data_IF_524892195569
#
_entry.id   IF_524892195569
#
_cell.length_a   1.000
_cell.length_b   1.000
_cell.length_c   1.000
_cell.angle_alpha   90.00
_cell.angle_beta   90.00
_cell.angle_gamma   90.00
#
_symmetry.space_group_name_H-M   'P 1'
#
loop_
_entity.id
_entity.type
_entity.pdbx_description
1 polymer ?
#
# COMPACT_ATOMS: atom_id res chain seq x y z
N UNK A 1 3.00 20.44 63.56
CA UNK A 1 2.68 20.80 62.03
C UNK A 1 3.75 19.51 61.50
N UNK A 2 4.96 19.32 61.93
CA UNK A 2 6.07 18.21 61.11
C UNK A 2 5.23 16.90 60.99
N UNK A 3 4.62 16.51 62.01
CA UNK A 3 3.94 15.37 62.41
C UNK A 3 2.90 15.06 61.16
N UNK A 4 2.08 15.95 60.89
CA UNK A 4 0.79 15.73 60.18
C UNK A 4 1.36 15.96 58.76
N UNK A 5 2.54 16.68 57.99
CA UNK A 5 2.64 16.37 57.12
C UNK A 5 3.55 15.37 56.67
N UNK A 6 4.60 14.81 57.51
CA UNK A 6 4.77 13.23 57.02
C UNK A 6 3.62 12.04 57.10
N UNK A 7 2.52 12.21 57.75
CA UNK A 7 1.25 11.55 57.81
C UNK A 7 1.20 11.19 56.13
N UNK A 8 1.13 12.86 55.76
CA UNK A 8 0.20 13.24 54.67
C UNK A 8 1.18 12.51 53.53
N UNK A 9 2.50 12.60 53.54
CA UNK A 9 3.66 12.91 52.59
C UNK A 9 3.00 10.60 52.30
N UNK A 10 3.32 10.36 53.63
CA UNK A 10 3.14 8.59 53.80
C UNK A 10 1.95 8.02 52.77
N UNK A 11 0.87 8.37 53.31
CA UNK A 11 -0.27 8.42 52.67
C UNK A 11 -0.12 8.61 51.22
N UNK A 12 0.10 9.77 50.86
CA UNK A 12 -0.03 10.46 49.37
C UNK A 12 0.98 8.90 48.46
N UNK A 13 1.94 8.90 49.00
CA UNK A 13 3.04 7.84 48.56
C UNK A 13 1.88 6.59 48.63
N UNK A 14 1.65 5.56 49.57
CA UNK A 14 1.22 4.58 49.28
C UNK A 14 -0.26 4.71 48.41
N UNK A 15 -0.63 6.07 48.11
CA UNK A 15 -1.84 5.68 47.21
C UNK A 15 -1.07 5.88 45.41
N UNK A 16 -0.05 6.68 45.86
CA UNK A 16 0.72 6.76 44.65
C UNK A 16 1.29 5.26 44.03
N UNK A 17 1.59 4.36 44.98
CA UNK A 17 2.18 2.90 44.45
C UNK A 17 0.90 2.17 44.51
N UNK A 18 -0.07 2.40 44.89
CA UNK A 18 -1.36 1.44 45.01
C UNK A 18 -1.65 1.94 43.67
N UNK A 19 -1.75 3.15 42.88
CA UNK A 19 -2.15 3.74 41.70
C UNK A 19 -1.38 3.36 40.50
N UNK A 20 0.48 3.18 40.75
CA UNK A 20 1.23 2.36 39.99
C UNK A 20 0.62 1.47 39.75
N UNK A 21 0.47 0.58 41.03
CA UNK A 21 0.15 -1.14 40.63
C UNK A 21 -0.79 -1.30 39.86
N UNK A 22 -1.90 -0.52 39.87
CA UNK A 22 -3.13 -0.70 39.38
C UNK A 22 -3.31 -0.41 38.22
N UNK A 23 -2.28 0.74 37.68
CA UNK A 23 -2.39 0.82 36.01
C UNK A 23 -1.14 -0.16 35.34
N UNK A 24 -0.45 -0.55 35.82
CA UNK A 24 0.51 -1.64 35.51
C UNK A 24 -0.22 -2.85 35.33
N UNK A 25 -1.14 -3.32 36.54
CA UNK A 25 -2.17 -4.32 36.53
C UNK A 25 -2.99 -4.55 34.87
N UNK A 26 -3.05 -2.99 34.95
CA UNK A 26 -4.41 -2.90 33.62
C UNK A 26 -3.19 -2.73 32.25
N UNK A 27 -2.32 -3.04 32.42
CA UNK A 27 -1.23 -2.63 31.49
C UNK A 27 -1.24 -4.09 31.28
N UNK A 28 -1.21 -5.01 32.19
CA UNK A 28 -0.84 -6.73 32.17
C UNK A 28 -2.36 -7.35 31.53
N UNK A 29 -3.68 -6.41 31.74
CA UNK A 29 -4.86 -7.62 31.45
C UNK A 29 -5.08 -6.46 30.35
N UNK A 30 -5.14 -5.74 29.66
CA UNK A 30 -4.92 -5.62 28.40
C UNK A 30 -4.23 -6.40 27.82
N UNK A 31 -2.76 -6.51 27.98
CA UNK A 31 -2.29 -7.65 27.30
C UNK A 31 -2.39 -9.17 26.98
N UNK A 32 -3.05 -9.28 28.14
CA UNK A 32 -3.88 -10.36 28.38
C UNK A 32 -5.09 -10.73 27.33
N UNK A 33 -6.22 -9.63 27.36
CA UNK A 33 -6.96 -9.63 26.38
C UNK A 33 -6.47 -9.23 24.49
N UNK A 34 -5.23 -8.75 24.68
CA UNK A 34 -4.43 -9.07 23.21
C UNK A 34 -3.76 -9.70 22.62
N UNK A 35 -3.69 -10.46 23.78
CA UNK A 35 -2.35 -11.63 23.16
C UNK A 35 -3.57 -12.69 22.09
N UNK A 36 -3.61 -12.25 21.24
CA UNK A 36 -3.85 -12.73 19.88
C UNK A 36 -3.26 -14.21 19.58
N UNK A 37 -3.47 -14.99 18.76
CA UNK A 37 -3.28 -16.41 18.83
C UNK A 37 -1.82 -16.08 17.47
N UNK A 38 -1.99 -15.08 16.68
CA UNK A 38 -0.63 -14.28 16.17
C UNK A 38 0.81 -14.64 16.91
N UNK A 39 1.06 -15.07 18.28
CA UNK A 39 1.92 -14.69 18.67
C UNK A 39 2.33 -16.00 19.43
N UNK A 40 1.74 -17.00 19.29
CA UNK A 40 2.38 -18.44 19.34
C UNK A 40 3.45 -19.16 18.69
N UNK A 41 4.58 -18.00 18.54
CA UNK A 41 5.82 -18.96 18.30
C UNK A 41 6.49 -19.78 19.23
N UNK A 42 6.50 -21.26 18.52
CA UNK A 42 7.15 -22.29 19.72
C UNK A 42 6.21 -23.57 19.95
N UNK A 43 7.23 -24.47 19.70
CA UNK A 43 6.68 -25.49 20.14
C UNK A 43 6.35 -25.49 21.30
N UNK A 44 4.85 -25.82 22.21
CA UNK A 44 4.24 -25.83 23.55
C UNK A 44 4.66 -27.26 24.18
N UNK A 45 5.85 -27.34 25.35
CA UNK A 45 5.91 -28.46 25.74
C UNK A 45 4.21 -28.76 26.75
N UNK A 46 3.23 -29.87 25.52
CA UNK A 46 2.13 -30.23 26.02
C UNK A 46 2.70 -31.39 27.24
N UNK A 47 3.51 -31.86 27.77
CA UNK A 47 3.35 -32.55 28.66
C UNK A 47 4.47 -32.10 30.19
N UNK A 48 4.49 -30.76 30.11
CA UNK A 48 4.80 -29.86 31.38
C UNK A 48 3.80 -29.68 32.57
N UNK A 49 4.60 -30.05 33.38
CA UNK A 49 3.19 -30.13 34.76
C UNK A 49 3.12 -28.54 35.20
N UNK A 50 2.92 -27.61 34.85
CA UNK A 50 2.79 -26.14 34.77
C UNK A 50 2.24 -25.64 36.33
N UNK A 51 0.56 -26.41 36.06
CA UNK A 51 0.01 -26.20 37.34
C UNK A 51 0.06 -27.14 38.44
N UNK A 52 0.57 -28.03 38.24
CA UNK A 52 0.78 -28.77 39.48
C UNK A 52 2.18 -28.52 39.89
N UNK A 53 2.93 -27.75 39.13
CA UNK A 53 4.50 -26.88 40.09
C UNK A 53 3.64 -25.97 40.46
N UNK A 54 2.62 -25.13 40.18
CA UNK A 54 2.51 -24.03 41.34
C UNK A 54 2.24 -24.35 42.58
N UNK A 55 1.60 -25.81 42.42
CA UNK A 55 1.02 -25.84 43.58
C UNK A 55 -0.48 -25.80 43.80
N UNK A 56 -1.13 -25.86 42.99
CA UNK A 56 -2.73 -25.79 42.85
C UNK A 56 -3.32 -24.43 41.63
N UNK A 57 -4.53 -24.76 41.68
CA UNK A 57 -5.28 -24.25 40.83
C UNK A 57 -6.28 -23.19 41.28
N UNK A 58 -6.48 -22.05 40.54
CA UNK A 58 -7.55 -20.64 41.23
C UNK A 58 -8.89 -20.68 40.56
N UNK A 59 -9.28 -20.30 41.26
CA UNK A 59 -10.70 -20.35 41.35
C UNK A 59 -11.18 -18.73 40.76
N UNK A 60 -12.09 -18.67 39.64
CA UNK A 60 -12.06 -17.67 38.59
C UNK A 60 -11.50 -16.88 38.17
N UNK A 61 -11.18 -15.53 38.00
CA UNK A 61 -10.43 -14.89 37.27
C UNK A 61 -8.68 -14.77 38.26
N UNK A 62 -7.83 -14.96 37.93
CA UNK A 62 -6.70 -14.47 38.79
C UNK A 62 -6.01 -14.35 38.07
N UNK A 63 -4.95 -12.90 37.91
CA UNK A 63 -3.95 -12.60 36.95
C UNK A 63 -3.01 -12.98 37.52
N UNK A 64 -2.21 -13.49 38.71
CA UNK A 64 -1.11 -13.85 39.62
C UNK A 64 -1.04 -15.49 39.29
N UNK A 65 -2.10 -16.65 38.47
CA UNK A 65 -2.66 -18.04 38.74
C UNK A 65 -1.50 -17.98 37.48
N UNK A 66 -0.03 -17.83 37.16
CA UNK A 66 0.55 -17.72 36.14
C UNK A 66 1.28 -18.87 36.04
N UNK A 67 1.84 -19.42 35.50
CA UNK A 67 3.46 -19.77 35.04
C UNK A 67 4.01 -19.61 33.88
N UNK A 68 5.58 -19.10 33.78
CA UNK A 68 6.30 -19.03 32.80
C UNK A 68 6.14 -20.05 31.78
N UNK A 69 6.36 -19.89 30.32
CA UNK A 69 6.03 -20.63 29.73
C UNK A 69 6.21 -20.39 28.32
N UNK A 70 7.70 -20.75 28.11
CA UNK A 70 8.80 -20.37 26.98
C UNK A 70 9.12 -18.98 26.70
N UNK A 71 8.37 -18.35 25.69
CA UNK A 71 8.69 -16.80 25.94
C UNK A 71 7.65 -15.80 26.37
N UNK A 72 6.35 -16.73 26.85
CA UNK A 72 4.79 -16.22 27.75
C UNK A 72 5.05 -16.72 28.92
N UNK A 73 3.66 -16.40 29.16
CA UNK A 73 2.83 -17.07 30.41
C UNK A 73 1.92 -17.61 29.94
N UNK A 74 1.56 -19.32 30.99
CA UNK A 74 0.13 -19.54 31.11
C UNK A 74 -0.47 -19.51 32.11
N UNK A 75 -2.19 -19.87 32.35
CA UNK A 75 -2.94 -19.38 33.35
C UNK A 75 -3.07 -21.08 33.89
N UNK A 76 -3.17 -20.95 35.58
CA UNK A 76 -4.05 -21.68 36.02
C UNK A 76 -5.51 -21.56 36.69
N UNK A 77 -5.70 -20.79 36.47
CA UNK A 77 -7.27 -20.60 36.42
C UNK A 77 -8.57 -20.51 35.88
N UNK A 78 -9.51 -20.54 36.30
CA UNK A 78 -10.45 -21.06 35.48
C UNK A 78 -11.15 -20.30 34.24
N UNK A 79 -10.48 -18.86 34.25
CA UNK A 79 -10.92 -18.12 33.56
C UNK A 79 -9.73 -18.40 32.15
N UNK A 80 -8.98 -19.04 32.11
CA UNK A 80 -8.23 -19.11 30.80
C UNK A 80 -8.55 -19.92 29.95
N UNK A 81 -9.75 -20.57 30.21
CA UNK A 81 -10.78 -21.42 29.03
C UNK A 81 -12.28 -20.59 28.52
N UNK A 82 -11.77 -19.80 27.93
CA UNK A 82 -12.44 -18.42 27.15
C UNK A 82 -12.06 -18.56 25.43
N UNK A 83 -12.81 -18.26 24.79
CA UNK A 83 -12.79 -18.33 22.97
C UNK A 83 -11.35 -18.45 22.45
N UNK A 84 -10.17 -17.51 22.98
CA UNK A 84 -9.36 -17.83 23.10
C UNK A 84 -8.49 -18.32 24.24
N UNK A 85 -7.91 -19.70 24.75
CA UNK A 85 -7.44 -20.55 25.90
C UNK A 85 -6.03 -20.10 26.12
N UNK A 86 -5.79 -19.47 27.14
CA UNK A 86 -3.90 -19.26 27.84
C UNK A 86 -4.16 -20.23 28.84
N UNK A 87 -4.84 -21.45 28.63
CA UNK A 87 -4.81 -22.30 29.98
C UNK A 87 -3.13 -23.03 29.86
N UNK A 88 -2.56 -23.40 30.92
CA UNK A 88 -1.57 -24.20 31.23
C UNK A 88 -1.55 -25.60 30.28
N UNK A 89 -0.76 -26.36 29.93
CA UNK A 89 -0.87 -27.85 29.31
C UNK A 89 -1.54 -28.37 30.01
N UNK A 90 -1.35 -28.42 31.29
CA UNK A 90 -1.78 -29.25 32.47
C UNK A 90 -2.66 -29.09 33.12
N UNK A 91 -3.26 -27.50 32.64
CA UNK A 91 -4.69 -27.33 33.01
C UNK A 91 -6.21 -28.43 33.40
N UNK A 92 -5.96 -28.96 32.15
CA UNK A 92 -7.52 -29.78 31.74
C UNK A 92 -7.14 -31.18 32.80
N UNK A 93 -6.29 -31.62 32.86
CA UNK A 93 -6.16 -32.55 33.70
C UNK A 93 -6.01 -32.13 35.63
N UNK A 94 -5.02 -31.56 35.35
CA UNK A 94 -5.23 -30.90 37.01
C UNK A 94 -5.73 -30.45 37.84
N UNK A 95 -6.29 -29.53 36.98
CA UNK A 95 -7.09 -28.42 37.43
C UNK A 95 -8.44 -28.67 37.32
N UNK A 96 -9.32 -29.19 36.35
CA UNK A 96 -10.50 -29.98 36.10
C UNK A 96 -10.88 -31.49 36.54
N UNK A 97 -9.79 -32.27 36.17
CA UNK A 97 -9.71 -33.87 36.65
C UNK A 97 -10.52 -34.52 35.36
N UNK A 98 -10.24 -33.66 34.18
CA UNK A 98 -10.74 -34.32 32.87
C UNK A 98 -9.65 -34.27 32.00
N UNK A 99 -9.59 -35.58 31.40
CA UNK A 99 -8.64 -36.18 30.01
C UNK A 99 -8.80 -34.76 29.45
N UNK A 100 -7.50 -34.11 28.96
CA UNK A 100 -7.79 -33.36 27.60
C UNK A 100 -8.30 -34.40 26.76
N UNK A 101 -9.13 -33.61 25.35
CA UNK A 101 -9.21 -34.18 24.60
C UNK A 101 -8.44 -34.49 23.61
N UNK A 102 -8.05 -35.75 22.78
CA UNK A 102 -7.63 -36.16 22.43
C UNK A 102 -6.55 -35.05 21.34
N UNK A 103 -5.16 -34.92 21.97
CA UNK A 103 -5.01 -33.90 20.97
C UNK A 103 -4.14 -34.50 19.42
N UNK A 104 -4.34 -34.50 18.27
CA UNK A 104 -3.43 -35.16 17.46
C UNK A 104 -2.34 -34.11 17.40
N UNK A 105 -1.59 -34.94 16.73
CA UNK A 105 0.01 -34.76 16.46
C UNK A 105 0.13 -34.39 15.53
N UNK A 106 0.47 -32.80 14.36
CA UNK A 106 1.32 -32.40 13.42
C UNK A 106 2.12 -32.80 12.95
N UNK A 107 3.01 -33.35 12.06
CA UNK A 107 4.36 -33.39 11.69
C UNK A 107 4.55 -32.52 10.33
N UNK A 108 5.76 -31.49 10.53
CA UNK A 108 5.79 -30.81 10.34
C UNK A 108 7.60 -30.69 10.32
N UNK A 109 8.34 -30.77 8.73
CA UNK A 109 9.73 -30.90 8.73
C UNK A 109 10.57 -31.44 10.15
N UNK A 110 9.85 -32.29 10.32
CA UNK A 110 10.37 -33.27 11.24
C UNK A 110 10.33 -33.16 13.08
N UNK A 111 9.72 -32.04 12.94
CA UNK A 111 9.07 -31.29 14.21
C UNK A 111 7.50 -31.82 14.12
N UNK A 112 7.10 -32.19 15.71
CA UNK A 112 5.87 -32.54 16.29
C UNK A 112 4.87 -31.35 16.61
N UNK A 113 3.82 -30.92 16.31
CA UNK A 113 2.96 -30.04 16.44
C UNK A 113 1.69 -30.51 17.20
N UNK A 114 1.19 -30.06 18.51
CA UNK A 114 -0.12 -30.56 18.64
C UNK A 114 -1.23 -29.40 18.59
N UNK A 115 -2.60 -30.15 18.61
CA UNK A 115 -3.77 -29.52 18.25
C UNK A 115 -3.71 -28.57 18.46
N UNK A 116 -4.41 -27.30 17.52
CA UNK A 116 -4.72 -26.00 18.21
C UNK A 116 -3.05 -25.11 17.43
N UNK A 117 -1.86 -25.48 17.16
CA UNK A 117 -0.39 -25.21 16.42
C UNK A 117 -0.83 -24.47 15.15
N UNK A 118 -0.02 -23.25 15.03
CA UNK A 118 -0.27 -22.82 13.65
C UNK A 118 1.15 -22.05 12.90
N UNK A 119 0.84 -22.02 11.75
CA UNK A 119 1.86 -21.70 11.24
C UNK A 119 1.34 -20.81 9.67
N UNK A 120 1.50 -19.52 9.38
CA UNK A 120 1.69 -19.75 7.73
C UNK A 120 2.23 -19.60 6.45
N UNK A 121 1.82 -20.76 5.44
CA UNK A 121 2.00 -21.07 4.33
C UNK A 121 1.71 -19.96 3.32
N UNK A 122 2.82 -19.06 2.80
CA UNK A 122 2.60 -18.01 2.18
C UNK A 122 1.27 -16.97 2.32
N UNK A 123 0.36 -16.94 1.98
CA UNK A 123 -1.09 -16.41 2.17
C UNK A 123 -2.16 -16.89 3.37
N UNK A 124 -1.72 -18.17 3.25
CA UNK A 124 -2.98 -19.52 3.73
C UNK A 124 -2.44 -19.15 5.74
N UNK A 125 -3.27 -20.05 6.23
CA UNK A 125 -3.17 -20.08 7.44
C UNK A 125 -3.32 -21.79 7.62
N UNK A 126 -2.17 -22.44 8.42
CA UNK A 126 -2.32 -24.01 8.42
C UNK A 126 -2.70 -23.69 10.11
N UNK A 127 -3.44 -24.73 10.38
CA UNK A 127 -3.81 -25.14 11.93
C UNK A 127 -4.00 -26.63 12.14
N UNK A 128 -3.14 -26.91 13.12
CA UNK A 128 -3.03 -28.51 13.46
C UNK A 128 -4.64 -28.94 14.12
N UNK A 129 -5.18 -29.91 13.35
CA UNK A 129 -6.60 -30.24 13.74
C UNK A 129 -6.30 -31.40 14.60
N UNK A 130 -7.40 -31.35 15.43
CA UNK A 130 -7.57 -32.13 16.80
C UNK A 130 -7.65 -34.01 16.56
N UNK A 131 -7.58 -34.27 15.36
CA UNK A 131 -6.93 -35.47 14.38
C UNK A 131 -5.81 -35.59 14.01
N UNK A 132 -4.96 -34.66 14.26
CA UNK A 132 -3.72 -34.93 13.93
C UNK A 132 -2.82 -34.12 12.62
N UNK A 133 -4.19 -33.83 12.20
CA UNK A 133 -3.74 -33.03 10.30
C UNK A 133 -3.72 -31.71 10.32
N UNK A 134 -2.27 -31.27 9.61
CA UNK A 134 -2.44 -29.96 8.82
C UNK A 134 -3.83 -29.60 8.04
N UNK A 135 -4.73 -28.51 8.31
CA UNK A 135 -5.92 -27.97 7.95
C UNK A 135 -5.26 -26.25 7.50
N UNK A 136 -5.58 -26.40 6.10
CA UNK A 136 -5.07 -24.92 5.84
C UNK A 136 -6.40 -24.24 5.07
N UNK A 137 -5.93 -23.18 4.75
CA UNK A 137 -7.13 -22.19 4.21
C UNK A 137 -6.44 -22.16 2.68
N UNK A 138 -7.08 -21.85 1.69
CA UNK A 138 -7.09 -22.58 0.45
C UNK A 138 -7.89 -20.73 -0.34
N UNK A 139 -6.62 -19.64 0.43
CA UNK A 139 -6.83 -18.73 -0.43
C UNK A 139 -6.32 -18.58 -1.82
N UNK A 140 -6.38 -17.56 -3.19
CA UNK A 140 -5.59 -17.12 -3.71
C UNK A 140 -4.65 -16.47 -3.09
N UNK A 141 -3.09 -16.64 -3.36
CA UNK A 141 -1.96 -15.90 -3.12
C UNK A 141 -1.50 -14.80 -4.14
N UNK A 142 -0.95 -13.83 -3.99
CA UNK A 142 -0.36 -12.83 -4.86
C UNK A 142 0.48 -13.13 -5.45
N UNK A 143 1.84 -13.99 -5.01
CA UNK A 143 2.70 -14.94 -5.34
C UNK A 143 2.49 -16.17 -5.34
N UNK A 144 2.14 -17.03 -6.46
CA UNK A 144 2.03 -17.59 -6.67
C UNK A 144 3.19 -18.70 -7.46
N UNK A 145 4.00 -19.75 -7.04
CA UNK A 145 5.45 -20.38 -7.55
C UNK A 145 4.96 -20.89 -8.51
N UNK A 146 3.64 -21.50 -8.66
CA UNK A 146 3.32 -22.42 -10.37
C UNK A 146 2.94 -21.35 -11.51
N UNK A 147 2.56 -20.09 -11.13
CA UNK A 147 2.00 -19.18 -11.96
C UNK A 147 3.49 -18.43 -12.50
N UNK A 148 4.54 -17.76 -11.63
CA UNK A 148 5.77 -17.60 -11.72
C UNK A 148 6.79 -18.61 -12.38
N UNK A 149 6.16 -19.61 -12.45
CA UNK A 149 6.76 -20.88 -13.20
C UNK A 149 6.65 -21.06 -14.49
N UNK A 150 5.17 -20.70 -15.02
CA UNK A 150 4.77 -20.80 -15.94
C UNK A 150 4.82 -19.88 -16.85
N UNK A 151 4.91 -19.01 -16.74
CA UNK A 151 4.76 -17.40 -17.02
C UNK A 151 6.70 -17.69 -17.86
N UNK A 152 7.78 -17.80 -16.93
CA UNK A 152 9.01 -17.86 -17.21
C UNK A 152 9.25 -19.12 -17.89
N UNK A 153 8.32 -20.53 -18.25
CA UNK A 153 8.50 -21.46 -18.99
C UNK A 153 8.33 -21.33 -20.44
N UNK A 154 7.25 -20.46 -19.96
CA UNK A 154 6.27 -19.77 -21.25
C UNK A 154 6.31 -18.68 -22.22
N UNK A 155 6.21 -18.90 -23.67
CA UNK A 155 6.68 -17.88 -24.32
C UNK A 155 5.64 -16.61 -24.42
N UNK A 156 5.29 -15.87 -23.37
CA UNK A 156 4.65 -14.84 -22.51
C UNK A 156 5.15 -13.63 -23.50
N UNK A 157 6.56 -13.23 -23.68
CA UNK A 157 7.20 -12.40 -24.04
C UNK A 157 7.27 -11.31 -22.87
N UNK A 158 7.13 -11.80 -21.52
CA UNK A 158 7.35 -10.95 -19.97
C UNK A 158 8.09 -12.58 -19.21
N UNK A 159 8.90 -11.78 -17.65
CA UNK A 159 9.24 -12.26 -17.22
C UNK A 159 8.43 -12.06 -15.76
N UNK A 160 8.42 -13.14 -14.78
CA UNK A 160 7.96 -13.28 -13.66
C UNK A 160 8.75 -13.26 -12.46
N UNK A 161 8.76 -12.68 -11.22
CA UNK A 161 9.39 -12.83 -9.96
C UNK A 161 8.91 -13.05 -9.22
N UNK A 162 9.48 -13.53 -7.71
CA UNK A 162 9.04 -12.99 -6.67
C UNK A 162 9.28 -11.85 -5.95
N UNK A 163 8.34 -11.08 -5.38
CA UNK A 163 8.62 -9.94 -4.72
C UNK A 163 8.33 -10.81 -2.83
N UNK A 164 9.27 -10.51 -1.99
CA UNK A 164 9.01 -10.26 -0.75
C UNK A 164 8.33 -9.37 -0.21
N UNK A 165 7.67 -7.96 -0.69
CA UNK A 165 6.64 -6.93 -0.59
C UNK A 165 5.06 -7.33 -0.74
N UNK A 166 4.91 -8.73 -1.19
CA UNK A 166 3.56 -8.93 -1.68
C UNK A 166 3.61 -10.68 -0.82
N UNK A 167 4.56 -11.17 -0.39
CA UNK A 167 4.61 -12.66 0.17
C UNK A 167 3.67 -12.41 1.14
N UNK A 168 2.90 -13.55 1.40
CA UNK A 168 1.82 -13.87 2.95
C UNK A 168 0.87 -12.47 2.21
N UNK A 169 0.84 -12.21 1.22
CA UNK A 169 -0.59 -11.71 0.61
C UNK A 169 -1.46 -12.25 0.18
N UNK A 170 -2.69 -12.11 0.32
CA UNK A 170 -3.97 -13.15 -0.73
C UNK A 170 -3.93 -12.33 -1.91
N UNK A 171 -4.53 -12.77 -2.91
CA UNK A 171 -4.74 -11.79 -3.75
C UNK A 171 -5.91 -10.71 -4.02
N UNK A 172 -6.92 -11.14 -2.98
CA UNK A 172 -8.11 -9.98 -2.36
C UNK A 172 -7.71 -8.97 -1.32
N UNK A 173 -6.10 -9.08 -0.62
CA UNK A 173 -5.86 -7.59 0.21
C UNK A 173 -4.77 -7.63 -1.01
N UNK A 174 -3.74 -7.95 -2.13
CA UNK A 174 -3.65 -7.28 -2.71
C UNK A 174 -4.24 -6.26 -3.88
N UNK A 175 -5.34 -6.63 -4.66
CA UNK A 175 -6.39 -5.98 -4.79
C UNK A 175 -6.85 -4.50 -4.01
N UNK A 176 -6.93 -4.76 -2.77
CA UNK A 176 -7.52 -4.30 -1.84
C UNK A 176 -6.42 -2.81 -1.68
N UNK A 177 -5.56 -3.22 -1.35
CA UNK A 177 -4.09 -2.81 -0.43
C UNK A 177 -3.20 -2.04 -1.65
N UNK A 178 -3.21 -2.81 -2.71
CA UNK A 178 -2.20 -2.24 -3.62
C UNK A 178 -2.19 -1.51 -4.44
N UNK A 179 -3.80 -1.31 -4.82
CA UNK A 179 -4.77 -0.42 -6.24
C UNK A 179 -5.05 0.80 -5.99
N UNK A 180 -6.05 0.90 -5.68
CA UNK A 180 -7.01 1.80 -4.79
C UNK A 180 -7.67 3.25 -6.21
N UNK A 181 -7.85 2.41 -7.27
CA UNK A 181 -8.56 3.75 -8.38
C UNK A 181 -9.82 3.21 -9.00
N UNK A 182 -11.12 3.75 -8.46
CA UNK A 182 -12.52 3.44 -8.97
C UNK A 182 -12.25 3.60 -10.39
N UNK A 183 -13.19 2.68 -11.06
CA UNK A 183 -13.44 3.01 -12.11
C UNK A 183 -14.43 4.34 -12.73
N UNK A 184 -13.86 5.11 -13.41
CA UNK A 184 -14.96 6.41 -14.03
C UNK A 184 -16.50 5.57 -14.40
N UNK A 185 -17.18 6.82 -14.00
CA UNK A 185 -18.53 6.93 -14.34
C UNK A 185 -18.74 7.41 -15.84
N UNK A 186 -19.93 6.49 -16.75
CA UNK A 186 -20.25 7.09 -18.05
C UNK A 186 -19.79 8.61 -18.01
N UNK A 187 -20.50 9.67 -17.68
CA UNK A 187 -20.62 11.08 -17.38
C UNK A 187 -19.24 11.22 -17.24
N UNK A 188 -18.06 11.01 -17.04
CA UNK A 188 -16.39 10.76 -16.60
C UNK A 188 -15.99 10.54 -18.20
N UNK A 189 -16.30 9.51 -18.26
CA UNK A 189 -15.83 8.88 -19.55
C UNK A 189 -15.97 9.75 -20.78
N UNK A 190 -17.08 10.37 -20.97
CA UNK A 190 -17.41 11.44 -21.83
C UNK A 190 -17.01 12.93 -21.61
N UNK A 191 -16.14 13.05 -20.59
CA UNK A 191 -15.81 14.38 -20.28
C UNK A 191 -14.84 14.80 -21.51
N UNK A 192 -14.69 15.86 -21.58
CA UNK A 192 -14.26 16.87 -22.61
C UNK A 192 -12.75 16.08 -23.31
N UNK A 193 -13.09 15.28 -24.03
CA UNK A 193 -12.24 14.49 -24.95
C UNK A 193 -11.20 15.03 -26.10
N UNK A 194 -10.15 15.47 -25.47
CA UNK A 194 -9.73 16.82 -27.11
C UNK A 194 -9.44 15.49 -28.37
N UNK A 195 -10.19 16.09 -29.58
CA UNK A 195 -9.28 15.45 -30.41
C UNK A 195 -7.92 16.18 -31.30
N UNK A 196 -6.43 15.76 -30.96
CA UNK A 196 -5.80 15.78 -31.92
C UNK A 196 -5.63 15.99 -32.71
N UNK A 197 -5.38 17.52 -33.57
CA UNK A 197 -4.94 17.43 -35.11
C UNK A 197 -3.49 16.62 -35.58
N UNK A 198 -3.92 15.46 -35.94
CA UNK A 198 -2.64 15.26 -36.14
C UNK A 198 -2.70 15.31 -37.78
N UNK A 199 -1.35 15.76 -38.17
CA UNK A 199 -1.15 16.13 -39.56
C UNK A 199 -0.63 14.78 -40.12
N UNK A 200 -0.90 14.61 -41.27
CA UNK A 200 -0.88 12.79 -42.35
C UNK A 200 0.57 12.76 -42.31
N UNK A 201 1.66 13.77 -42.23
CA UNK A 201 2.72 13.80 -42.29
C UNK A 201 3.93 14.02 -41.20
N UNK A 202 3.08 14.17 -39.70
CA UNK A 202 4.01 14.15 -38.66
C UNK A 202 4.96 12.94 -38.00
N UNK A 203 5.70 12.97 -38.18
CA UNK A 203 6.64 11.80 -37.65
C UNK A 203 6.59 11.78 -36.16
N UNK A 204 6.39 10.24 -35.75
CA UNK A 204 6.33 9.86 -34.77
C UNK A 204 7.71 8.87 -34.67
N UNK A 205 8.20 8.96 -33.52
CA UNK A 205 9.49 8.51 -33.33
C UNK A 205 9.21 6.80 -32.81
N UNK A 206 9.54 5.49 -33.46
CA UNK A 206 9.24 4.01 -33.13
C UNK A 206 10.06 4.29 -31.57
N UNK A 207 10.79 4.88 -30.93
CA UNK A 207 10.73 4.65 -29.49
C UNK A 207 10.77 6.47 -29.04
N UNK A 208 10.18 6.71 -27.54
CA UNK A 208 10.35 7.98 -26.58
C UNK A 208 10.63 7.67 -25.53
N UNK A 209 11.19 8.40 -24.68
CA UNK A 209 11.21 8.34 -23.26
C UNK A 209 11.59 9.72 -22.72
N UNK A 210 10.34 9.78 -22.01
CA UNK A 210 10.35 11.86 -21.32
C UNK A 210 11.45 11.78 -20.37
N UNK A 211 11.83 10.71 -19.72
CA UNK A 211 12.90 11.19 -18.83
C UNK A 211 14.05 11.40 -19.86
N UNK A 212 14.53 11.03 -21.05
CA UNK A 212 15.33 11.67 -21.96
C UNK A 212 15.08 12.81 -22.96
N UNK A 213 13.50 12.95 -23.12
CA UNK A 213 13.53 14.64 -23.50
C UNK A 213 13.42 15.64 -22.45
N UNK A 214 13.31 15.21 -21.40
CA UNK A 214 13.28 16.26 -20.08
C UNK A 214 14.08 15.90 -19.44
N UNK A 215 15.37 15.74 -19.43
CA UNK A 215 16.26 15.38 -18.32
C UNK A 215 15.53 16.06 -16.53
N UNK A 216 15.93 15.48 -15.42
CA UNK A 216 16.14 16.18 -14.42
C UNK A 216 14.36 16.47 -14.32
N UNK A 217 13.95 16.56 -15.08
CA UNK A 217 11.47 17.01 -14.64
C UNK A 217 11.07 15.67 -14.86
N UNK A 218 11.33 14.19 -15.02
CA UNK A 218 10.58 13.60 -14.66
C UNK A 218 10.98 12.80 -12.74
N UNK A 219 10.06 12.59 -12.55
CA UNK A 219 9.84 12.16 -10.99
C UNK A 219 10.20 10.35 -11.11
N UNK A 220 11.01 9.99 -10.80
CA UNK A 220 11.08 8.76 -10.55
C UNK A 220 9.63 7.71 -9.81
N UNK A 221 9.11 6.69 -9.84
CA UNK A 221 8.31 5.66 -8.87
C UNK A 221 8.61 6.16 -7.49
N UNK A 222 7.60 6.07 -7.02
CA UNK A 222 7.15 6.26 -5.32
C UNK A 222 6.67 4.50 -5.24
N UNK A 223 5.91 4.78 -3.72
CA UNK A 223 5.76 3.49 -3.22
C UNK A 223 4.73 3.76 -2.76
N UNK A 224 3.45 3.30 -2.89
CA UNK A 224 2.40 3.47 -2.27
C UNK A 224 1.84 2.32 -0.52
N UNK A 225 2.77 1.50 -0.52
CA UNK A 225 3.08 0.78 0.43
C UNK A 225 1.40 -0.12 0.62
N UNK A 226 1.28 -0.42 1.71
CA UNK A 226 -0.30 -0.89 1.56
C UNK A 226 -1.40 -0.07 1.99
N UNK A 227 -1.83 0.66 1.33
CA UNK A 227 -2.42 2.14 0.86
C UNK A 227 -3.28 1.89 -0.52
N UNK A 228 -4.62 1.85 -0.89
CA UNK A 228 -5.11 1.87 -1.97
C UNK A 228 -5.04 3.50 -2.61
N UNK A 229 -4.22 3.75 -2.79
CA UNK A 229 -4.08 5.18 -3.08
C UNK A 229 -3.39 5.19 -4.27
N UNK A 230 -3.70 4.62 -5.42
CA UNK A 230 -2.63 4.74 -6.80
C UNK A 230 -3.61 6.10 -7.71
N UNK A 231 -4.68 6.22 -7.09
CA UNK A 231 -5.32 7.36 -7.74
C UNK A 231 -4.99 8.31 -7.10
N UNK A 232 -3.96 8.84 -5.93
CA UNK A 232 -3.18 10.34 -5.72
C UNK A 232 -1.51 9.98 -6.16
N UNK A 233 -1.15 8.86 -6.10
CA UNK A 233 -0.05 8.74 -6.46
C UNK A 233 0.29 9.29 -8.24
N UNK A 234 -0.27 8.52 -8.96
CA UNK A 234 -0.32 8.81 -10.52
C UNK A 234 -0.73 10.19 -10.47
N UNK A 235 -1.67 10.57 -10.06
CA UNK A 235 -2.46 11.90 -10.26
C UNK A 235 -1.11 13.19 -9.61
N UNK A 236 -0.77 13.14 -8.51
CA UNK A 236 0.69 13.83 -7.79
C UNK A 236 1.77 13.67 -8.47
N UNK A 237 2.43 12.23 -9.20
CA UNK A 237 3.10 12.15 -10.07
C UNK A 237 3.24 12.95 -11.71
N UNK A 238 1.91 12.82 -12.15
CA UNK A 238 1.82 13.50 -13.39
C UNK A 238 1.80 15.14 -13.51
N UNK A 239 1.09 15.79 -12.03
CA UNK A 239 1.35 16.54 -12.29
C UNK A 239 2.51 17.07 -11.87
N UNK A 240 3.70 16.39 -11.11
CA UNK A 240 4.88 16.76 -10.84
C UNK A 240 5.63 16.99 -11.82
N UNK A 241 5.66 15.88 -13.00
CA UNK A 241 6.76 15.96 -14.36
C UNK A 241 6.02 17.21 -15.28
N UNK A 242 4.66 17.38 -15.20
CA UNK A 242 4.03 18.94 -16.00
C UNK A 242 4.48 19.46 -15.70
N UNK A 243 4.22 19.96 -14.17
CA UNK A 243 5.06 21.42 -14.00
C UNK A 243 6.19 21.82 -14.13
N UNK A 244 6.88 20.78 -14.06
CA UNK A 244 8.35 20.56 -14.21
C UNK A 244 8.87 20.81 -15.67
N UNK A 245 8.06 20.12 -16.57
CA UNK A 245 7.94 20.89 -18.42
C UNK A 245 8.20 21.73 -18.18
N UNK A 246 6.27 22.38 -17.75
CA UNK A 246 5.89 23.88 -18.39
C UNK A 246 6.47 24.89 -18.23
N UNK A 247 7.27 24.64 -16.54
CA UNK A 247 8.39 25.86 -15.87
C UNK A 247 9.43 25.20 -16.73
N UNK A 248 9.79 24.88 -17.68
CA UNK A 248 11.21 24.84 -18.28
C UNK A 248 12.10 24.10 -17.25
N UNK A 249 11.95 23.54 -16.33
CA UNK A 249 12.67 23.02 -14.86
C UNK A 249 13.30 24.38 -13.86
N UNK A 250 12.07 25.31 -14.16
CA UNK A 250 12.21 25.98 -12.96
C UNK A 250 11.99 26.09 -11.82
N UNK A 251 11.08 25.16 -11.91
CA UNK A 251 10.31 24.78 -10.69
C UNK A 251 9.95 23.01 -10.81
N UNK A 252 10.98 21.87 -10.18
CA UNK A 252 10.71 20.75 -10.07
C UNK A 252 9.92 20.41 -8.70
N UNK A 253 8.38 20.43 -8.65
CA UNK A 253 8.40 20.33 -7.08
C UNK A 253 7.80 18.52 -7.42
N UNK A 254 8.31 17.94 -6.40
CA UNK A 254 7.68 16.76 -6.21
C UNK A 254 6.21 16.36 -5.39
N UNK A 255 5.26 16.44 -6.21
CA UNK A 255 3.91 16.80 -4.92
C UNK A 255 3.33 15.48 -4.60
N UNK A 256 2.67 15.88 -3.24
CA UNK A 256 2.38 15.25 -2.31
C UNK A 256 1.02 14.35 -2.19
N UNK A 257 1.44 13.01 -2.90
CA UNK A 257 -0.04 12.06 -2.81
C UNK A 257 -0.61 12.11 -1.14
N UNK A 258 0.36 12.21 -0.50
CA UNK A 258 -0.24 12.12 1.53
C UNK A 258 -1.30 13.74 1.42
N UNK A 259 -1.23 14.62 0.68
CA UNK A 259 -2.03 15.45 0.83
C UNK A 259 -3.14 15.77 0.14
N UNK A 260 -3.31 14.72 -1.30
CA UNK A 260 -4.25 14.30 -1.71
C UNK A 260 -5.37 13.10 -0.68
N UNK A 261 -4.72 12.55 -0.18
CA UNK A 261 -5.21 11.17 0.15
C UNK A 261 -5.64 11.57 1.48
N UNK A 262 -5.39 12.69 2.27
CA UNK A 262 -5.57 12.86 3.45
C UNK A 262 -6.49 13.88 3.54
N UNK A 263 -6.58 15.03 2.33
CA UNK A 263 -7.28 15.79 2.19
C UNK A 263 -8.99 16.28 1.23
N UNK A 264 -8.65 15.53 0.18
CA UNK A 264 -9.56 15.48 -1.01
C UNK A 264 -10.28 14.55 0.00
N UNK A 265 -11.17 14.88 1.02
CA UNK A 265 -11.77 14.26 1.33
C UNK A 265 -13.22 14.11 0.91
N UNK A 266 -13.82 14.60 -0.62
CA UNK A 266 -15.08 14.71 -1.04
C UNK A 266 -15.38 13.04 -2.11
N UNK A 267 -16.02 12.42 -1.89
CA UNK A 267 -15.91 10.76 -2.75
C UNK A 267 -14.91 10.27 -2.79
N UNK A 268 -14.26 10.78 -2.00
CA UNK A 268 -12.63 9.91 -1.93
C UNK A 268 -12.60 9.20 -0.48
N UNK A 269 -12.05 7.84 -0.56
CA UNK A 269 -11.66 6.65 0.51
C UNK A 269 -10.45 6.66 1.12
N UNK A 270 -9.28 8.06 0.50
CA UNK A 270 -7.74 8.03 1.11
C UNK A 270 -7.25 6.70 0.49
N UNK A 271 -6.91 5.67 1.70
CA UNK A 271 -6.27 4.41 1.45
C UNK A 271 -7.43 3.44 1.07
N UNK A 272 -8.51 3.79 1.24
CA UNK A 272 -9.39 2.21 0.96
C UNK A 272 -9.99 2.80 -0.61
N UNK A 273 -9.27 3.46 -1.42
CA UNK A 273 -8.97 3.99 -2.79
C UNK A 273 -10.19 5.23 -3.05
N UNK A 274 -10.10 6.08 -4.57
CA UNK A 274 -10.61 7.16 -5.19
C UNK A 274 -10.64 7.50 -6.40
N UNK A 275 -11.23 8.52 -6.96
CA UNK A 275 -10.92 8.57 -8.33
C UNK A 275 -10.21 9.74 -8.72
N UNK A 276 -9.63 9.81 -9.96
CA UNK A 276 -8.51 9.96 -10.88
C UNK A 276 -9.33 11.43 -10.97
N UNK A 277 -10.56 11.63 -11.46
CA UNK A 277 -11.30 12.77 -12.15
C UNK A 277 -11.17 13.83 -10.72
N UNK A 278 -11.76 13.17 -9.17
CA UNK A 278 -11.89 13.97 -8.02
C UNK A 278 -10.79 14.54 -7.70
N UNK A 279 -9.34 13.94 -8.08
CA UNK A 279 -8.13 14.27 -7.38
C UNK A 279 -7.51 15.36 -8.63
N UNK A 280 -7.83 15.44 -9.68
CA UNK A 280 -7.39 16.53 -10.21
C UNK A 280 -8.72 17.82 -10.33
N UNK A 281 -10.03 17.24 -9.90
CA UNK A 281 -10.45 18.74 -9.32
C UNK A 281 -10.17 19.41 -7.84
N UNK A 282 -9.74 18.42 -6.96
CA UNK A 282 -9.35 18.99 -5.78
C UNK A 282 -7.86 19.60 -6.05
N UNK A 283 -6.70 19.30 -6.80
CA UNK A 283 -5.70 19.73 -7.03
C UNK A 283 -5.55 21.33 -8.12
N UNK A 284 -6.77 21.19 -9.29
CA UNK A 284 -7.36 22.42 -9.79
C UNK A 284 -7.94 23.43 -8.52
N UNK A 285 -8.69 22.83 -7.52
CA UNK A 285 -9.75 23.99 -7.16
C UNK A 285 -8.53 24.04 -5.67
N UNK A 286 -8.09 23.27 -4.88
CA UNK A 286 -7.21 23.31 -3.48
C UNK A 286 -5.67 23.27 -3.90
N UNK A 287 -5.29 22.74 -4.92
CA UNK A 287 -3.79 22.43 -5.25
C UNK A 287 -2.88 21.50 -3.83
N UNK A 288 -1.86 20.87 -4.01
CA UNK A 288 -1.54 20.44 -3.14
C UNK A 288 -0.19 21.13 -3.01
N UNK A 289 0.82 20.61 -1.43
CA UNK A 289 2.22 21.11 -1.30
C UNK A 289 3.31 19.88 -2.03
N UNK A 290 4.38 20.16 -1.78
CA UNK A 290 5.62 19.17 -2.35
C UNK A 290 5.67 17.73 -1.13
N UNK A 291 6.03 16.75 -1.63
CA UNK A 291 6.21 15.19 -0.25
C UNK A 291 7.32 15.54 0.17
N UNK A 292 8.42 16.97 0.27
CA UNK A 292 8.99 17.14 1.11
C UNK A 292 8.80 17.56 2.38
N UNK A 293 7.15 18.59 1.99
CA UNK A 293 7.01 19.40 3.09
C UNK A 293 5.50 18.31 3.94
N UNK A 294 4.71 17.38 3.02
CA UNK A 294 3.69 16.81 3.57
C UNK A 294 4.12 15.63 3.23
N UNK A 295 5.23 14.53 3.79
CA UNK A 295 5.39 13.48 3.18
C UNK A 295 4.45 12.36 3.00
N UNK A 296 4.66 10.63 2.39
CA UNK A 296 3.68 10.28 2.27
C UNK A 296 4.08 9.27 3.79
N UNK A 297 2.83 9.20 4.93
CA UNK A 297 3.14 8.36 6.22
C UNK A 297 2.18 6.51 5.77
N UNK A 298 2.49 5.69 5.39
CA UNK A 298 1.45 4.41 5.17
C UNK A 298 0.73 4.14 6.61
N UNK A 299 0.19 3.82 6.20
CA UNK A 299 -0.71 3.71 7.91
C UNK A 299 0.23 2.32 8.14
N UNK A 300 -0.04 2.44 9.72
CA UNK A 300 0.84 0.96 10.52
C UNK A 300 0.59 0.04 10.26
N UNK A 301 -1.04 0.14 10.56
CA UNK A 301 -2.14 -1.47 10.45
C UNK A 301 -2.82 -0.96 8.88
N UNK A 302 -3.82 -2.10 8.57
CA UNK A 302 -4.86 -1.92 7.67
C UNK A 302 -5.85 -1.41 8.28
N UNK A 303 -5.65 0.13 8.78
CA UNK A 303 -6.96 0.74 9.00
C UNK A 303 -7.18 1.23 7.96
N UNK A 304 -8.50 1.42 7.57
CA UNK A 304 -9.52 1.93 6.66
C UNK A 304 -9.88 3.57 7.10
N UNK A 305 -8.93 3.58 8.32
CA UNK A 305 -9.12 5.09 8.89
C UNK A 305 -8.72 6.06 7.79
N UNK A 306 -9.29 6.99 7.71
CA UNK A 306 -8.53 8.82 6.69
C UNK A 306 -7.56 9.31 7.46
N UNK A 307 -6.62 9.06 7.42
CA UNK A 307 -5.31 10.34 8.00
C UNK A 307 -6.00 11.81 8.22
N UNK A 308 -5.50 12.03 9.09
CA UNK A 308 -6.41 13.50 9.47
C UNK A 308 -5.92 14.41 8.51
N UNK A 309 -6.48 15.60 7.40
CA UNK A 309 -5.65 16.34 6.86
C UNK A 309 -5.17 17.55 7.79
N UNK A 310 -3.64 17.71 7.17
CA UNK A 310 -2.43 18.52 7.82
C UNK A 310 -2.35 19.58 7.42
N UNK A 311 -2.75 19.70 6.18
CA UNK A 311 -2.69 20.51 4.63
C UNK A 311 -3.83 20.99 3.91
N UNK A 312 -3.89 22.48 4.39
CA UNK A 312 -5.37 22.86 3.35
C UNK A 312 -4.70 24.50 2.33
N UNK A 313 -5.38 24.70 1.79
CA UNK A 313 -5.19 26.41 0.88
C UNK A 313 -6.49 26.89 1.04
N UNK A 314 -5.84 27.86 0.87
CA UNK A 314 -6.63 29.18 1.04
C UNK A 314 -7.22 30.26 -0.16
N UNK A 315 -7.63 30.87 -0.73
CA UNK A 315 -7.15 31.86 -1.95
C UNK A 315 -7.17 33.27 -1.10
N UNK A 316 -6.08 33.35 -1.90
CA UNK A 316 -5.92 34.92 -1.78
C UNK A 316 -5.88 36.03 -2.54
N UNK A 317 -6.78 36.11 -3.51
CA UNK A 317 -7.31 36.73 -4.90
C UNK A 317 -6.42 35.86 -6.02
N UNK A 318 -7.12 36.47 -7.19
CA UNK A 318 -6.61 36.42 -8.53
C UNK A 318 -6.11 35.45 -8.87
N UNK A 319 -6.36 34.01 -8.05
CA UNK A 319 -7.09 32.60 -8.58
C UNK A 319 -5.32 32.00 -7.69
N UNK A 320 -4.70 32.39 -6.62
CA UNK A 320 -3.56 32.23 -5.99
C UNK A 320 -3.70 31.63 -4.83
N UNK A 321 -3.17 30.61 -4.10
CA UNK A 321 -3.57 29.97 -2.93
C UNK A 321 -2.59 29.54 -2.08
N UNK A 322 -3.00 29.97 -0.67
CA UNK A 322 -1.59 30.12 -0.08
C UNK A 322 -2.40 28.67 1.38
N UNK A 323 -1.13 28.07 1.41
CA UNK A 323 -1.27 27.06 2.68
C UNK A 323 -1.56 27.65 3.91
N UNK A 324 -2.18 27.13 4.73
CA UNK A 324 -2.73 27.34 6.16
C UNK A 324 -2.30 26.74 7.07
N UNK A 325 -1.30 26.21 6.84
CA UNK A 325 -0.43 25.71 8.10
C UNK A 325 0.93 25.49 7.32
N UNK A 326 1.74 25.44 8.69
CA UNK A 326 3.10 25.08 8.73
C UNK A 326 3.38 23.42 7.62
N UNK A 327 4.22 22.89 7.08
CA UNK A 327 4.35 21.79 6.88
C UNK A 327 4.67 20.69 8.09
N UNK A 328 3.81 19.85 7.52
CA UNK A 328 3.86 18.42 8.53
C UNK A 328 5.36 18.51 9.27
N UNK A 329 6.09 18.28 7.92
CA UNK A 329 7.51 17.99 8.20
C UNK A 329 8.19 19.27 8.77
N UNK A 330 8.53 19.53 9.90
CA UNK A 330 9.02 20.44 10.77
C UNK A 330 10.31 21.32 10.35
N UNK A 331 11.02 20.27 9.84
CA UNK A 331 12.76 20.78 8.55
C UNK A 331 12.46 21.38 7.63
N UNK A 332 11.11 21.68 7.11
CA UNK A 332 10.68 22.11 6.09
C UNK A 332 10.00 23.31 6.16
N UNK A 333 10.44 24.17 5.65
CA UNK A 333 9.75 26.21 5.73
C UNK A 333 8.67 26.06 4.27
N UNK A 334 8.63 25.78 3.26
CA UNK A 334 8.06 25.92 1.69
C UNK A 334 6.95 24.97 1.92
N UNK A 335 6.35 26.11 1.82
CA UNK A 335 4.78 25.11 1.80
C UNK A 335 3.71 25.76 0.58
N UNK A 336 4.53 25.71 -0.66
CA UNK A 336 3.71 26.56 -2.00
C UNK A 336 3.23 25.50 -2.51
N UNK A 337 1.89 26.16 -2.82
CA UNK A 337 0.67 25.25 -3.36
C UNK A 337 0.59 24.90 -4.79
N UNK A 338 0.51 24.55 -5.72
CA UNK A 338 0.80 23.78 -6.72
C UNK A 338 -0.53 23.47 -6.95
N UNK A 339 -1.02 24.00 -8.14
CA UNK A 339 -2.72 23.64 -8.62
C UNK A 339 -1.93 23.16 -10.24
N UNK A 340 -3.70 22.49 -11.01
CA UNK A 340 -3.88 22.23 -12.15
C UNK A 340 -4.79 22.93 -13.02
N UNK A 341 -4.93 23.07 -14.05
CA UNK A 341 -5.32 23.30 -15.14
C UNK A 341 -6.73 22.35 -14.97
N UNK A 342 -7.86 22.48 -15.66
CA UNK A 342 -8.51 21.45 -15.99
C UNK A 342 -8.29 20.41 -16.88
N UNK A 343 -8.30 18.87 -16.58
CA UNK A 343 -7.89 17.82 -17.20
C UNK A 343 -8.68 17.52 -17.87
N UNK A 344 -8.41 17.10 -19.39
CA UNK A 344 -8.87 16.70 -20.26
C UNK A 344 -8.53 15.04 -20.75
N UNK A 345 -9.58 14.48 -21.21
CA UNK A 345 -9.25 12.90 -21.77
C UNK A 345 -8.79 12.76 -23.74
N UNK A 346 -8.03 12.20 -23.56
CA UNK A 346 -7.54 11.72 -24.81
C UNK A 346 -8.41 10.85 -25.34
N UNK A 347 -8.44 11.20 -26.96
CA UNK A 347 -9.30 9.40 -27.59
C UNK A 347 -8.47 8.43 -27.10
N UNK A 348 -8.97 7.35 -27.80
CA UNK A 348 -8.13 5.77 -27.38
C UNK A 348 -7.31 5.12 -28.53
N UNK A 349 -6.74 6.59 -29.46
CA UNK A 349 -6.14 6.27 -30.44
C UNK A 349 -4.68 6.26 -30.08
N UNK A 350 -3.86 5.14 -30.27
CA UNK A 350 -2.28 5.34 -29.77
C UNK A 350 -1.59 6.00 -30.26
N UNK A 351 -1.84 6.92 -31.52
CA UNK A 351 -1.16 7.86 -31.71
C UNK A 351 -1.14 9.08 -31.38
N UNK A 352 -2.29 9.56 -31.38
CA UNK A 352 -2.64 10.66 -30.48
C UNK A 352 -2.30 11.18 -28.93
N UNK A 353 -2.32 9.38 -28.32
CA UNK A 353 -1.68 9.59 -26.77
C UNK A 353 -0.31 9.61 -27.00
N UNK A 354 0.70 9.47 -28.12
CA UNK A 354 1.65 9.31 -28.18
C UNK A 354 2.44 11.21 -28.33
N UNK A 355 1.82 11.57 -29.42
CA UNK A 355 1.89 12.82 -29.73
C UNK A 355 1.73 13.63 -28.31
N UNK A 356 1.14 13.85 -27.49
CA UNK A 356 0.29 14.08 -26.61
C UNK A 356 1.30 14.33 -25.29
N UNK A 357 1.92 12.73 -24.96
CA UNK A 357 3.19 12.58 -24.54
C UNK A 357 4.68 13.00 -24.86
N UNK A 358 5.19 12.88 -26.42
CA UNK A 358 5.47 13.71 -27.18
C UNK A 358 5.77 15.32 -26.81
N UNK A 359 5.12 15.99 -27.15
CA UNK A 359 4.36 17.37 -27.14
C UNK A 359 4.33 18.22 -25.39
N UNK A 360 3.78 17.42 -24.84
CA UNK A 360 3.59 17.79 -23.27
C UNK A 360 3.65 17.24 -22.38
N UNK A 361 4.11 16.27 -22.46
CA UNK A 361 4.93 15.25 -21.07
C UNK A 361 4.24 14.03 -20.98
N UNK A 362 4.26 13.53 -19.93
CA UNK A 362 3.48 12.04 -19.56
C UNK A 362 2.37 12.53 -19.06
N UNK A 363 1.58 11.14 -19.22
CA UNK A 363 -0.06 11.42 -18.94
C UNK A 363 -0.39 10.28 -18.00
N UNK A 364 -1.51 10.08 -17.57
CA UNK A 364 -2.23 9.46 -16.61
C UNK A 364 -3.08 8.41 -17.30
N UNK A 365 -3.07 6.79 -16.84
CA UNK A 365 -3.99 6.10 -17.57
C UNK A 365 -4.35 5.21 -16.42
N UNK A 366 -5.52 4.84 -16.99
CA UNK A 366 -6.53 3.41 -16.08
C UNK A 366 -6.18 2.32 -16.20
N UNK A 367 -5.74 1.48 -15.67
CA UNK A 367 -5.83 -0.05 -16.04
C UNK A 367 -6.63 -1.26 -15.27
N UNK A 368 -6.91 -2.07 -15.59
CA UNK A 368 -7.18 -3.44 -15.01
C UNK A 368 -5.61 -4.42 -14.77
N UNK A 369 -5.73 -4.77 -13.21
CA UNK A 369 -4.63 -5.41 -12.95
C UNK A 369 -5.17 -6.95 -12.49
N UNK A 370 -4.96 -7.84 -13.45
CA UNK A 370 -5.10 -9.48 -13.11
C UNK A 370 -4.06 -9.51 -12.38
N UNK A 371 -4.08 -11.13 -11.54
CA UNK A 371 -3.28 -11.63 -10.45
C UNK A 371 -1.63 -11.48 -11.10
N UNK A 372 -1.42 -12.25 -12.50
CA UNK A 372 -0.25 -11.96 -13.21
C UNK A 372 0.26 -10.79 -12.69
N UNK A 373 0.30 -9.51 -12.55
CA UNK A 373 0.73 -8.35 -12.80
C UNK A 373 1.45 -8.66 -11.69
N UNK A 374 1.17 -8.58 -10.57
CA UNK A 374 1.92 -8.29 -9.26
C UNK A 374 3.33 -8.92 -9.22
N UNK A 375 3.72 -10.15 -10.18
CA UNK A 375 4.51 -10.78 -10.77
C UNK A 375 5.39 -10.20 -11.37
N UNK A 376 4.92 -9.33 -12.36
CA UNK A 376 5.68 -8.85 -13.30
C UNK A 376 6.86 -8.16 -12.83
N UNK A 377 7.92 -8.95 -13.68
CA UNK A 377 9.51 -8.46 -13.43
C UNK A 377 10.31 -7.82 -15.12
N UNK A 378 10.11 -8.13 -15.79
CA UNK A 378 10.64 -7.47 -17.17
C UNK A 378 9.85 -8.12 -18.38
N UNK A 379 10.13 -7.27 -19.64
CA UNK A 379 9.02 -7.61 -20.95
C UNK A 379 8.19 -6.80 -20.99
N UNK A 380 7.37 -6.97 -22.28
CA UNK A 380 6.13 -6.62 -22.78
C UNK A 380 5.31 -7.97 -21.95
N UNK A 381 4.46 -6.76 -20.82
CA UNK A 381 3.43 -7.46 -20.37
C UNK A 381 2.18 -7.42 -20.95
N UNK A 382 1.95 -8.58 -21.44
CA UNK A 382 0.30 -9.16 -21.18
C UNK A 382 -0.37 -10.26 -20.27
N UNK A 383 -1.46 -9.83 -19.96
CA UNK A 383 -2.58 -10.91 -19.13
C UNK A 383 -2.41 -12.33 -20.00
N UNK A 384 -1.79 -13.29 -19.02
CA UNK A 384 -1.87 -14.12 -19.53
C UNK A 384 -3.12 -15.03 -19.22
N UNK A 385 -3.23 -16.19 -20.11
CA UNK A 385 -4.07 -17.15 -19.66
C UNK A 385 -3.85 -18.71 -18.81
N UNK A 386 -3.04 -18.37 -18.10
CA UNK A 386 -2.23 -19.48 -17.03
C UNK A 386 -3.50 -20.06 -15.96
N UNK A 387 -3.90 -18.96 -15.52
CA UNK A 387 -4.76 -19.50 -14.11
C UNK A 387 -6.01 -19.54 -15.24
N UNK A 388 -6.64 -19.80 -16.34
CA UNK A 388 -7.44 -19.83 -16.68
C UNK A 388 -8.63 -21.09 -16.33
N UNK A 389 -7.97 -21.83 -16.01
CA UNK A 389 -8.19 -23.48 -15.54
C UNK A 389 -8.54 -23.44 -13.82
N UNK A 390 -8.34 -22.28 -13.31
CA UNK A 390 -8.36 -22.58 -11.48
C UNK A 390 -9.39 -22.10 -11.39
N UNK A 391 -10.12 -22.40 -10.21
CA UNK A 391 -10.91 -21.49 -9.61
C UNK A 391 -11.35 -19.76 -9.77
N UNK A 392 -12.51 -19.30 -9.86
CA UNK A 392 -12.38 -18.29 -9.94
C UNK A 392 -11.86 -17.23 -9.07
N UNK A 393 -11.54 -17.74 -7.32
CA UNK A 393 -10.68 -16.72 -6.63
C UNK A 393 -9.66 -16.47 -7.05
N UNK A 394 -8.94 -17.01 -8.16
CA UNK A 394 -7.54 -17.22 -8.48
C UNK A 394 -7.08 -16.19 -9.61
N UNK A 395 -8.79 -15.62 -10.48
CA UNK A 395 -8.42 -14.69 -11.50
C UNK A 395 -9.50 -13.64 -11.49
N UNK A 396 -8.95 -13.11 -10.15
CA UNK A 396 -9.51 -11.58 -9.57
C UNK A 396 -8.87 -10.53 -10.26
N UNK A 397 -9.24 -9.51 -10.54
CA UNK A 397 -8.89 -8.29 -11.05
C UNK A 397 -9.30 -6.77 -10.53
N UNK A 398 -8.74 -6.23 -10.60
CA UNK A 398 -9.43 -4.46 -10.18
C UNK A 398 -8.33 -3.41 -10.55
N UNK A 399 -8.97 -2.46 -10.35
CA UNK A 399 -8.86 -0.85 -10.96
C UNK A 399 -7.49 -0.78 -10.61
N UNK A 400 -6.38 -0.10 -11.58
CA UNK A 400 -5.43 0.83 -10.94
C UNK A 400 -5.22 2.14 -12.17
N UNK A 401 -4.48 2.84 -11.41
CA UNK A 401 -3.67 4.45 -12.53
C UNK A 401 -2.35 4.33 -12.37
N UNK A 402 -1.61 4.56 -13.48
CA UNK A 402 0.16 4.69 -13.81
C UNK A 402 0.19 5.78 -14.48
N UNK A 403 1.19 6.33 -14.98
CA UNK A 403 1.95 7.56 -15.43
C UNK A 403 2.38 6.61 -16.69
N UNK A 404 1.72 7.18 -17.80
CA UNK A 404 2.59 6.70 -18.53
C UNK A 404 3.78 7.92 -19.26
N UNK A 405 4.84 7.60 -19.44
CA UNK A 405 6.24 8.09 -19.79
C UNK A 405 6.86 8.22 -20.78
N UNK A 406 6.63 7.26 -21.91
CA UNK A 406 7.10 6.55 -23.41
C UNK A 406 6.41 5.62 -23.43
N UNK A 407 7.18 4.94 -24.87
CA UNK A 407 6.68 4.05 -26.03
C UNK A 407 7.83 3.47 -26.46
N UNK A 408 8.28 2.47 -26.78
CA UNK A 408 8.97 1.19 -28.34
C UNK A 408 8.25 0.47 -28.53
N UNK A 409 9.47 -0.28 -29.51
CA UNK A 409 9.54 -1.15 -30.65
C UNK A 409 10.44 -1.84 -30.26
N UNK A 410 10.35 -3.42 -30.40
CA UNK A 410 10.97 -4.57 -30.07
C UNK A 410 10.25 -5.44 -31.20
N UNK A 411 11.57 -6.45 -31.29
CA UNK A 411 11.71 -7.54 -32.70
C UNK A 411 11.64 -8.63 -31.52
N UNK A 412 10.52 -9.51 -31.48
CA UNK A 412 10.85 -10.97 -30.50
C UNK A 412 11.50 -12.08 -31.66
N UNK A 413 11.45 -12.92 -31.38
CA UNK A 413 11.99 -14.18 -31.24
C UNK A 413 11.71 -14.67 -32.75
N UNK A 414 10.70 -14.38 -33.25
CA UNK A 414 9.87 -14.73 -34.76
C UNK A 414 10.37 -13.63 -35.57
N UNK A 415 10.82 -12.47 -35.12
CA UNK A 415 11.20 -11.09 -36.13
C UNK A 415 10.05 -10.29 -36.01
N UNK A 416 8.79 -10.73 -35.42
CA UNK A 416 7.53 -9.74 -35.45
C UNK A 416 7.38 -8.32 -34.52
N UNK A 417 7.52 -7.46 -34.99
CA UNK A 417 7.42 -6.16 -34.10
C UNK A 417 6.24 -6.09 -32.76
N UNK A 418 7.30 -5.82 -31.93
CA UNK A 418 6.18 -5.89 -30.47
C UNK A 418 6.13 -4.21 -30.11
N UNK A 419 5.11 -3.90 -29.89
CA UNK A 419 4.80 -2.29 -29.78
C UNK A 419 5.14 -1.85 -28.01
N UNK A 420 4.80 -1.45 -27.28
CA UNK A 420 4.98 -1.45 -26.18
C UNK A 420 4.61 0.66 -25.48
N UNK A 421 4.01 0.24 -24.20
CA UNK A 421 4.29 1.76 -23.51
C UNK A 421 5.19 1.50 -22.62
N UNK A 422 5.86 2.88 -21.89
CA UNK A 422 6.56 2.77 -20.76
C UNK A 422 5.69 3.41 -19.62
N UNK A 423 5.59 2.85 -18.49
CA UNK A 423 4.52 3.22 -17.55
C UNK A 423 5.15 3.24 -16.30
N UNK A 424 4.86 4.21 -15.10
CA UNK A 424 5.86 4.24 -13.46
C UNK A 424 4.63 4.07 -13.23
N UNK A 425 4.84 2.26 -12.50
CA UNK A 425 3.79 2.26 -11.44
C UNK A 425 3.98 2.82 -9.90
N UNK A 426 3.24 2.47 -9.10
CA UNK A 426 3.60 3.01 -7.69
C UNK A 426 3.65 1.93 -6.78
N UNK A 427 4.55 0.83 -7.09
CA UNK A 427 4.97 0.16 -6.06
C UNK A 427 6.32 0.19 -5.65
N UNK A 428 7.11 0.83 -5.40
CA UNK A 428 8.50 1.04 -5.21
C UNK A 428 9.72 0.62 -6.43
N UNK A 429 10.90 0.94 -6.62
CA UNK A 429 11.72 0.89 -7.18
C UNK A 429 12.07 -1.03 -7.42
N UNK A 430 12.16 -1.74 -6.29
CA UNK A 430 12.15 -2.62 -6.25
C UNK A 430 11.35 -3.91 -7.11
N UNK A 431 10.06 -3.17 -7.81
CA UNK A 431 9.46 -3.90 -8.64
C UNK A 431 9.24 -3.53 -10.18
N UNK A 432 9.15 -4.65 -10.80
CA UNK A 432 8.80 -4.55 -12.49
C UNK A 432 11.09 -4.10 -13.31
N UNK A 433 10.48 -3.07 -14.06
CA UNK A 433 12.22 -2.89 -14.50
C UNK A 433 12.23 -1.22 -13.51
N UNK A 434 12.75 -1.41 -12.00
CA UNK A 434 13.02 -0.41 -11.48
C UNK A 434 12.16 0.42 -11.46
N UNK A 435 10.56 -0.05 -10.91
CA UNK A 435 9.55 0.21 -10.59
C UNK A 435 8.68 1.08 -12.40
N UNK A 436 9.15 0.68 -13.07
CA UNK A 436 8.27 0.36 -14.06
C UNK A 436 7.60 -0.89 -14.81
N UNK A 437 6.94 -0.27 -15.71
CA UNK A 437 6.46 -1.82 -16.62
C UNK A 437 6.75 -0.86 -18.36
N UNK A 438 6.89 -2.46 -18.72
CA UNK A 438 6.23 -2.35 -20.39
C UNK A 438 4.99 -3.13 -20.66
N UNK A 439 3.88 -2.64 -21.30
CA UNK A 439 2.93 -3.14 -21.52
C UNK A 439 2.94 -2.80 -22.95
N UNK A 440 1.49 -4.18 -23.56
CA UNK A 440 1.10 -3.68 -25.01
C UNK A 440 0.63 -2.95 -25.68
N UNK A 441 0.77 -1.81 -26.49
CA UNK A 441 0.38 -1.16 -26.87
C UNK A 441 -0.38 -0.90 -28.55
N UNK A 442 -1.30 -0.33 -28.50
CA UNK A 442 -2.22 -0.50 -29.95
C UNK A 442 -2.96 -1.69 -29.43
N UNK A 443 -3.38 -2.19 -28.65
CA UNK A 443 -3.96 -3.27 -28.48
C UNK A 443 -5.08 -3.41 -27.40
N UNK A 444 -5.02 -2.07 -26.72
CA UNK A 444 -6.08 -1.84 -25.42
C UNK A 444 -5.63 -2.88 -23.95
N UNK A 445 -4.53 -3.40 -24.20
CA UNK A 445 -4.06 -4.42 -23.34
C UNK A 445 -4.60 -3.88 -21.83
N UNK A 446 -5.11 -4.55 -20.96
CA UNK A 446 -5.75 -4.55 -19.72
C UNK A 446 -6.34 -2.73 -19.63
N UNK A 447 -6.94 -2.63 -20.36
CA UNK A 447 -7.55 -1.47 -20.85
C UNK A 447 -7.18 0.28 -20.83
N UNK A 448 -5.45 -0.11 -20.99
CA UNK A 448 -4.47 1.05 -20.58
C UNK A 448 -4.84 2.04 -21.45
N UNK A 449 -5.31 1.66 -22.63
CA UNK A 449 -5.57 2.95 -23.15
C UNK A 449 -7.26 3.45 -23.49
N UNK A 450 -8.14 3.02 -22.70
CA UNK A 450 -9.16 3.04 -22.89
C UNK A 450 -9.27 4.45 -21.74
N UNK A 451 -8.85 4.64 -21.28
CA UNK A 451 -9.11 6.27 -20.41
C UNK A 451 -7.98 7.21 -20.12
N UNK A 452 -7.10 7.75 -20.71
CA UNK A 452 -6.25 8.39 -20.89
C UNK A 452 -6.35 10.15 -20.32
N UNK A 453 -5.67 10.29 -19.54
CA UNK A 453 -5.54 11.99 -18.84
C UNK A 453 -4.17 12.73 -19.44
N UNK A 454 -4.63 13.83 -19.88
CA UNK A 454 -3.54 14.84 -20.11
C UNK A 454 -4.08 16.39 -19.14
N UNK A 455 -3.12 16.98 -18.35
CA UNK A 455 -3.29 18.33 -18.26
C UNK A 455 -2.02 19.03 -18.06
N UNK A 456 -2.55 20.58 -17.69
CA UNK A 456 -1.36 21.48 -17.53
C UNK A 456 -1.07 21.83 -16.38
N UNK A 457 0.07 21.88 -16.02
CA UNK A 457 0.36 22.62 -14.76
C UNK A 457 -0.51 24.20 -14.92
N UNK A 458 -0.60 25.20 -13.24
CA UNK A 458 -1.02 26.30 -13.42
C UNK A 458 0.28 26.89 -12.75
N UNK A 459 1.18 28.07 -14.28
CA UNK A 459 2.42 28.34 -13.94
C UNK A 459 1.66 29.84 -14.31
N UNK A 460 2.33 30.91 -13.61
CA UNK A 460 2.31 32.07 -14.14
C UNK A 460 3.59 32.55 -14.14
N UNK A 461 3.92 33.94 -14.88
CA UNK A 461 5.51 34.20 -15.25
C UNK A 461 5.78 34.82 -14.01
N UNK A 462 5.16 35.33 -12.70
CA UNK A 462 5.86 35.70 -11.09
C UNK A 462 5.99 34.63 -10.95
N UNK A 463 5.54 33.34 -10.90
CA UNK A 463 6.16 31.65 -9.88
C UNK A 463 7.93 31.51 -10.49
N UNK A 464 7.77 31.69 -12.11
CA UNK A 464 9.20 31.27 -12.65
C UNK A 464 9.79 32.56 -11.98
N UNK A 465 9.90 33.59 -11.85
CA UNK A 465 10.97 34.40 -11.58
C UNK A 465 11.23 34.82 -9.95
N UNK A 466 10.21 34.35 -9.19
CA UNK A 466 10.68 33.93 -7.98
C UNK A 466 11.00 33.10 -7.39
N UNK A 467 11.15 32.21 -7.95
CA UNK A 467 12.34 30.70 -8.16
C UNK A 467 13.73 31.16 -8.18
N UNK A 468 13.54 31.79 -9.73
CA UNK A 468 15.10 32.07 -10.16
C UNK A 468 15.85 32.98 -8.79
N UNK A 469 15.57 33.88 -7.79
CA UNK A 469 15.79 34.57 -7.20
C UNK A 469 16.08 33.81 -5.74
N UNK A 470 15.45 32.49 -5.31
CA UNK A 470 15.77 31.32 -4.46
C UNK A 470 16.81 30.81 -5.22
N UNK A 471 17.14 30.12 -5.85
CA UNK A 471 17.87 29.38 -6.71
C UNK A 471 19.65 30.61 -6.55
N UNK A 472 19.36 31.57 -6.42
CA UNK A 472 21.04 32.45 -6.75
C UNK A 472 21.00 32.82 -5.30
N UNK A 473 20.54 32.56 -4.03
CA UNK A 473 20.68 33.23 -2.49
C UNK A 473 21.51 31.70 -2.59
N UNK A 474 21.04 31.13 -2.39
CA UNK A 474 21.63 28.99 -2.28
C UNK A 474 22.87 28.87 -2.44
N UNK A 475 23.48 29.73 -3.68
CA UNK A 475 24.78 29.62 -4.30
C UNK A 475 26.05 31.08 -4.11
N UNK A 476 25.56 32.07 -3.20
CA UNK A 476 26.26 32.60 -2.60
C UNK A 476 26.17 32.19 -0.53
#
# INVERSE_FOLDING_TARGET
MMMKMMRLVMVVSAVLVLMVDSSMMERIRSRRELASPLHARGIRDPFGSYCQRRGGCCEGRNDECTMPYLDTICYCDLFCNRTVSDCCPDFWGHCMGIDPPPRGICERNGHRFHSGATYKENCNLCTCSATGQWVCEEHACLIEQELIQAVNWGNYGWKAANYSQFWGMSLDEGLRYRLGTQRPSRAIMSMNEIQMNMDNNEYIPSYFNAAEKWPGKIHEPLDQGNCAASWAFSTASVASDRISIQSMGHMTPQLSPQNLISCDTRNQGGCAGGRIDGAWWYLRRRGVVTEECYPFNPPQQTSDEMSRCMMQSRSVGRGKRQATARCPNSHIYHNEIYQSTPPYRLSTNEKEIMKEIMDNGPVQAILEVHEDFFVYKSGIYRHTDVNVHKAPQYRKHGTHSVKITGWGEERDFNGKTQKYWIAANSWGKNWGESGYFRIARGENECEIEAFVIGVWGRITMEDMHSHHHHHQKRHK
#
